data_IF_633403588685
#
_entry.id   IF_633403588685
#
_cell.length_a   1.000
_cell.length_b   1.000
_cell.length_c   1.000
_cell.angle_alpha   90.00
_cell.angle_beta   90.00
_cell.angle_gamma   90.00
#
_symmetry.space_group_name_H-M   'P 1'
#
loop_
_entity.id
_entity.type
_entity.pdbx_description
1 polymer ?
#
# COMPACT_ATOMS: atom_id res chain seq x y z
N UNK A 1 53.47 -43.62 24.64
CA UNK A 1 52.55 -43.66 25.26
C UNK A 1 51.96 -42.29 24.09
N UNK A 2 50.86 -42.28 23.52
CA UNK A 2 49.87 -41.52 22.38
C UNK A 2 49.61 -40.22 22.87
N UNK A 3 49.97 -38.73 22.42
CA UNK A 3 48.90 -37.93 22.16
C UNK A 3 49.60 -36.96 20.67
N UNK A 4 48.92 -37.16 19.88
CA UNK A 4 48.29 -36.29 18.74
C UNK A 4 47.67 -35.19 19.11
N UNK A 5 48.36 -34.03 18.74
CA UNK A 5 47.38 -32.70 18.72
C UNK A 5 45.94 -32.77 18.25
N UNK A 6 45.20 -32.39 19.00
CA UNK A 6 43.84 -31.90 19.17
C UNK A 6 43.37 -31.59 17.48
N UNK A 7 43.09 -32.25 16.76
CA UNK A 7 42.53 -31.69 15.51
C UNK A 7 41.72 -30.28 15.37
N UNK A 8 42.20 -29.59 14.65
CA UNK A 8 41.76 -28.36 14.52
C UNK A 8 40.95 -29.03 13.56
N UNK A 9 39.72 -28.61 13.67
CA UNK A 9 38.11 -28.68 13.09
C UNK A 9 37.86 -27.87 11.88
N UNK A 10 39.06 -27.91 11.02
CA UNK A 10 39.06 -27.35 9.77
C UNK A 10 37.34 -27.92 9.64
N UNK A 11 36.41 -27.19 9.32
CA UNK A 11 35.35 -27.33 8.75
C UNK A 11 34.91 -27.26 7.44
N UNK A 12 35.53 -27.62 7.02
CA UNK A 12 35.35 -27.90 5.29
C UNK A 12 34.13 -27.64 5.20
N UNK A 13 33.48 -26.44 5.14
CA UNK A 13 32.64 -26.44 4.37
C UNK A 13 32.46 -27.44 2.70
N UNK A 14 32.64 -27.89 2.66
CA UNK A 14 32.63 -29.20 0.70
C UNK A 14 30.72 -28.71 0.80
N UNK A 15 30.45 -28.22 -0.14
CA UNK A 15 29.46 -27.74 -0.58
C UNK A 15 28.49 -26.84 -0.27
N UNK A 16 28.51 -25.60 0.18
CA UNK A 16 27.15 -24.82 0.06
C UNK A 16 27.03 -23.50 -0.83
N UNK A 17 26.24 -23.57 -1.69
CA UNK A 17 25.42 -22.84 -2.05
C UNK A 17 26.44 -21.22 -2.56
N UNK A 18 26.69 -20.98 -3.99
CA UNK A 18 28.13 -19.62 -4.09
C UNK A 18 27.10 -18.33 -3.32
N UNK A 19 27.97 -18.64 -2.12
CA UNK A 19 27.69 -16.92 -1.68
C UNK A 19 28.30 -16.28 -2.65
N UNK A 20 27.33 -15.25 -2.84
CA UNK A 20 27.00 -14.42 -4.32
C UNK A 20 27.97 -13.17 -4.19
N UNK A 21 29.63 -12.97 -4.56
CA UNK A 21 30.39 -11.87 -4.16
C UNK A 21 30.14 -11.05 -4.00
N UNK A 22 30.38 -10.36 -2.76
CA UNK A 22 29.74 -8.78 -2.64
C UNK A 22 28.70 -8.95 -1.84
N UNK A 23 28.44 -7.54 -0.97
CA UNK A 23 27.45 -7.23 -0.07
C UNK A 23 26.92 -8.50 0.65
N UNK A 24 26.85 -9.68 0.39
CA UNK A 24 26.17 -10.86 0.76
C UNK A 24 24.79 -10.97 0.03
N UNK A 25 24.80 -10.77 -1.62
CA UNK A 25 24.14 -10.88 -2.45
C UNK A 25 23.06 -10.07 -2.32
N UNK A 26 23.17 -9.48 -1.62
CA UNK A 26 22.11 -7.81 -1.65
C UNK A 26 21.71 -7.18 -3.26
N UNK A 27 22.44 -6.54 -3.86
CA UNK A 27 22.21 -6.69 -5.29
C UNK A 27 22.07 -7.42 -5.80
N UNK A 28 22.05 -8.61 -5.97
CA UNK A 28 21.76 -10.00 -6.70
C UNK A 28 20.32 -9.91 -6.43
N UNK A 29 19.98 -9.97 -5.29
CA UNK A 29 18.60 -10.13 -4.89
C UNK A 29 17.39 -9.40 -5.05
N UNK A 30 18.24 -8.01 -5.22
CA UNK A 30 17.43 -6.84 -5.61
C UNK A 30 16.93 -6.69 -7.34
N UNK A 31 18.20 -7.21 -7.80
CA UNK A 31 18.30 -6.67 -9.30
C UNK A 31 16.96 -7.82 -9.65
N UNK A 32 16.95 -9.16 -9.34
CA UNK A 32 16.33 -10.90 -9.28
C UNK A 32 14.79 -9.79 -8.64
N UNK A 33 14.18 -9.80 -7.83
CA UNK A 33 12.85 -8.67 -7.27
C UNK A 33 12.48 -7.58 -8.79
N UNK A 34 13.73 -7.14 -9.16
CA UNK A 34 12.82 -5.90 -9.61
C UNK A 34 12.86 -6.70 -11.34
N UNK A 35 13.52 -7.68 -11.97
CA UNK A 35 13.17 -8.45 -13.09
C UNK A 35 11.42 -8.69 -12.87
N UNK A 36 11.63 -9.72 -11.97
CA UNK A 36 9.78 -10.30 -11.50
C UNK A 36 8.68 -9.29 -11.25
N UNK A 37 9.41 -8.11 -10.82
CA UNK A 37 8.10 -7.16 -10.77
C UNK A 37 7.74 -6.37 -11.84
N UNK A 38 9.03 -5.98 -12.51
CA UNK A 38 8.88 -5.88 -14.29
C UNK A 38 8.10 -6.82 -15.22
N UNK A 39 8.51 -8.11 -14.73
CA UNK A 39 7.29 -9.26 -15.52
C UNK A 39 5.82 -8.97 -15.06
N UNK A 40 5.97 -9.03 -13.82
CA UNK A 40 4.13 -8.91 -13.01
C UNK A 40 3.50 -7.81 -13.46
N UNK A 41 4.37 -6.64 -13.80
CA UNK A 41 3.74 -4.85 -14.15
C UNK A 41 3.66 -5.18 -15.88
N UNK A 42 4.16 -6.07 -16.74
CA UNK A 42 3.64 -6.15 -18.00
C UNK A 42 3.18 -7.11 -18.07
N UNK A 43 3.11 -8.12 -17.55
CA UNK A 43 1.65 -9.40 -17.52
C UNK A 43 -0.03 -8.70 -16.61
N UNK A 44 0.21 -7.64 -16.03
CA UNK A 44 -0.61 -6.81 -15.54
C UNK A 44 -1.13 -5.73 -16.71
N UNK A 45 -0.11 -5.33 -17.34
CA UNK A 45 -0.57 -4.49 -18.49
C UNK A 45 -1.33 -5.05 -19.71
N UNK A 46 -0.70 -6.40 -19.73
CA UNK A 46 -1.47 -7.46 -21.49
C UNK A 46 -2.84 -7.54 -20.63
N UNK A 47 -2.91 -8.15 -19.32
CA UNK A 47 -3.87 -8.56 -18.82
C UNK A 47 -5.64 -7.23 -18.52
N UNK A 48 -4.66 -5.98 -18.26
CA UNK A 48 -5.64 -4.86 -18.30
C UNK A 48 -6.54 -4.86 -19.62
N UNK A 49 -5.07 -5.05 -20.90
CA UNK A 49 -5.94 -4.33 -21.97
C UNK A 49 -7.03 -5.34 -22.66
N UNK A 50 -6.40 -6.76 -22.42
CA UNK A 50 -7.24 -7.82 -22.86
C UNK A 50 -8.59 -7.65 -21.85
N UNK A 51 -8.87 -7.39 -20.56
CA UNK A 51 -9.75 -7.31 -20.10
C UNK A 51 -10.72 -6.21 -20.54
N UNK A 52 -9.60 -4.86 -20.52
CA UNK A 52 -10.73 -3.52 -20.90
C UNK A 52 -11.48 -3.71 -22.94
N UNK A 53 -11.15 -4.73 -23.67
CA UNK A 53 -11.18 -5.09 -24.85
C UNK A 53 -12.89 -6.31 -24.36
N UNK A 54 -12.62 -6.96 -23.45
CA UNK A 54 -14.22 -8.00 -23.00
C UNK A 54 -14.87 -7.04 -22.50
N UNK A 55 -14.76 -6.15 -21.62
CA UNK A 55 -15.72 -4.85 -21.05
C UNK A 55 -17.01 -4.45 -21.76
N UNK A 56 -15.74 -4.13 -22.86
CA UNK A 56 -16.44 -3.31 -24.30
C UNK A 56 -17.16 -4.70 -24.87
N UNK A 57 -16.98 -5.56 -25.49
CA UNK A 57 -17.74 -6.52 -25.92
C UNK A 57 -18.73 -7.10 -24.91
N UNK A 58 -19.14 -6.46 -23.62
CA UNK A 58 -20.01 -7.21 -22.73
C UNK A 58 -20.89 -5.79 -22.74
N UNK A 59 -20.63 -5.06 -23.06
CA UNK A 59 -21.73 -3.37 -22.86
C UNK A 59 -22.41 -3.43 -24.24
N UNK A 60 -21.84 -4.53 -25.39
CA UNK A 60 -22.46 -4.13 -26.57
C UNK A 60 -23.05 -5.77 -26.80
N UNK A 61 -23.98 -5.94 -25.80
CA UNK A 61 -24.96 -6.76 -26.09
C UNK A 61 -26.16 -5.82 -25.93
N UNK A 62 -26.35 -5.53 -27.04
CA UNK A 62 -28.07 -5.00 -26.79
C UNK A 62 -28.87 -5.72 -25.92
N UNK A 63 -29.13 -5.18 -24.50
CA UNK A 63 -30.31 -5.55 -23.85
C UNK A 63 -31.17 -5.18 -24.81
N UNK A 64 -31.95 -6.68 -25.34
CA UNK A 64 -33.09 -6.51 -25.77
C UNK A 64 -33.81 -6.38 -24.53
N UNK A 65 -34.38 -5.60 -24.31
CA UNK A 65 -35.31 -4.87 -23.03
C UNK A 65 -36.22 -5.95 -22.94
N UNK A 66 -36.26 -6.76 -22.16
CA UNK A 66 -37.84 -7.51 -22.07
C UNK A 66 -38.75 -6.53 -21.05
N UNK A 67 -38.48 -5.71 -21.07
CA UNK A 67 -39.40 -4.57 -20.10
C UNK A 67 -39.87 -3.74 -21.00
N UNK A 68 -39.48 -3.32 -22.40
CA UNK A 68 -39.97 -2.57 -22.65
C UNK A 68 -41.57 -3.17 -23.77
N UNK A 69 -40.90 -4.49 -23.85
CA UNK A 69 -41.88 -5.36 -24.63
C UNK A 69 -43.64 -5.19 -23.68
N UNK A 70 -43.41 -4.76 -22.33
CA UNK A 70 -44.80 -5.04 -21.53
C UNK A 70 -45.53 -3.20 -21.79
N UNK A 71 -44.68 -2.13 -21.63
CA UNK A 71 -44.99 -0.85 -21.79
C UNK A 71 -45.97 -0.58 -23.08
N UNK A 72 -45.43 -1.09 -24.18
CA UNK A 72 -45.23 -0.81 -25.43
C UNK A 72 -47.32 -1.65 -25.92
N UNK A 73 -47.77 -1.63 -25.00
CA UNK A 73 -49.24 -2.16 -25.39
C UNK A 73 -50.11 -1.30 -24.80
N UNK A 74 -49.94 0.09 -24.03
CA UNK A 74 -50.92 0.45 -23.24
C UNK A 74 -51.21 2.30 -23.56
N UNK A 75 -49.83 2.86 -24.26
CA UNK A 75 -50.05 4.32 -24.53
C UNK A 75 -50.26 4.74 -26.19
N UNK A 76 -51.78 4.40 -26.72
CA UNK A 76 -51.96 5.12 -27.74
C UNK A 76 -52.21 6.71 -26.96
N UNK A 77 -51.70 7.80 -27.51
CA UNK A 77 -51.86 8.75 -26.86
C UNK A 77 -50.71 9.53 -25.94
N UNK A 78 -49.67 10.23 -26.38
CA UNK A 78 -49.07 12.01 -26.23
C UNK A 78 -47.97 12.25 -27.05
N UNK A 79 -48.07 13.37 -27.54
CA UNK A 79 -47.61 14.10 -28.12
C UNK A 79 -45.93 14.60 -27.57
N UNK A 80 -45.22 14.46 -28.35
CA UNK A 80 -44.00 15.34 -28.49
C UNK A 80 -43.70 15.98 -26.96
N UNK A 81 -42.77 15.56 -26.99
CA UNK A 81 -41.71 16.52 -26.03
C UNK A 81 -40.30 16.11 -25.68
N UNK A 82 -39.48 17.14 -26.16
CA UNK A 82 -38.04 16.78 -26.49
C UNK A 82 -37.19 16.84 -24.30
N UNK A 83 -37.25 15.39 -23.91
CA UNK A 83 -36.47 15.58 -22.81
C UNK A 83 -35.18 14.18 -23.11
N UNK A 84 -34.15 14.98 -24.07
CA UNK A 84 -32.91 14.47 -23.65
C UNK A 84 -32.59 14.65 -22.27
N UNK A 85 -32.58 13.95 -21.06
CA UNK A 85 -32.12 13.67 -20.14
C UNK A 85 -30.36 13.58 -20.46
N UNK A 86 -29.68 14.18 -20.69
CA UNK A 86 -28.88 14.09 -20.61
C UNK A 86 -27.73 13.34 -18.99
N UNK A 87 -27.86 12.12 -19.37
CA UNK A 87 -27.42 10.81 -18.19
C UNK A 87 -25.69 11.64 -18.83
N UNK A 88 -24.71 11.47 -17.71
CA UNK A 88 -23.38 12.06 -18.31
C UNK A 88 -23.14 10.58 -18.20
N UNK A 89 -23.72 9.86 -19.32
CA UNK A 89 -22.59 9.19 -20.06
C UNK A 89 -21.41 9.39 -20.71
N UNK A 90 -20.35 8.43 -19.64
CA UNK A 90 -19.14 8.21 -19.85
C UNK A 90 -18.97 8.94 -21.42
N UNK A 91 -18.36 10.25 -21.26
CA UNK A 91 -17.57 10.60 -22.63
C UNK A 91 -16.76 9.85 -22.64
N UNK A 92 -16.15 8.88 -23.64
CA UNK A 92 -15.14 7.63 -24.15
C UNK A 92 -13.97 8.77 -24.19
N UNK A 93 -12.94 8.90 -22.98
CA UNK A 93 -12.09 9.34 -23.31
C UNK A 93 -11.12 8.76 -24.57
N UNK A 94 -10.82 9.71 -25.36
CA UNK A 94 -10.88 8.87 -26.64
C UNK A 94 -9.51 8.52 -26.71
N UNK A 95 -9.18 7.85 -27.03
CA UNK A 95 -7.56 6.68 -27.38
C UNK A 95 -6.98 6.61 -25.89
N UNK A 96 -6.54 5.99 -25.72
CA UNK A 96 -5.28 5.51 -24.39
C UNK A 96 -4.20 5.33 -25.05
N UNK A 97 -3.22 6.19 -25.57
CA UNK A 97 -2.20 6.05 -26.73
C UNK A 97 -1.03 5.37 -26.08
N UNK A 98 -1.60 4.29 -25.02
CA UNK A 98 -0.01 3.60 -24.36
C UNK A 98 -0.38 2.85 -23.43
N UNK A 99 0.74 1.77 -23.38
CA UNK A 99 0.46 0.50 -22.44
C UNK A 99 0.64 1.06 -21.14
N UNK A 100 1.61 2.16 -20.54
CA UNK A 100 1.67 2.93 -19.68
C UNK A 100 0.53 4.16 -19.22
N UNK A 101 -0.32 4.41 -20.23
CA UNK A 101 -1.21 5.51 -20.19
C UNK A 101 -1.62 5.35 -18.55
N UNK A 102 -2.40 4.24 -18.33
CA UNK A 102 -2.59 3.82 -16.81
C UNK A 102 -2.04 4.35 -15.61
N UNK A 103 -0.51 4.57 -15.59
CA UNK A 103 0.70 4.78 -14.25
C UNK A 103 0.03 6.29 -14.54
N UNK A 104 0.38 7.39 -15.12
CA UNK A 104 0.14 8.44 -15.34
C UNK A 104 -1.29 9.11 -14.86
N UNK A 105 -2.14 8.36 -15.07
CA UNK A 105 -3.36 8.35 -14.89
C UNK A 105 -3.71 8.39 -13.12
N UNK A 106 -3.03 7.43 -12.60
CA UNK A 106 -3.10 7.54 -11.47
C UNK A 106 -2.35 8.54 -10.48
N UNK A 107 -1.05 8.63 -11.34
CA UNK A 107 -0.41 10.05 -10.52
C UNK A 107 -1.25 11.28 -10.70
N UNK A 108 -2.11 11.78 -11.27
CA UNK A 108 -2.59 12.87 -11.95
C UNK A 108 -3.53 12.77 -11.43
N UNK A 109 -4.23 11.69 -10.15
CA UNK A 109 -5.77 11.46 -9.66
C UNK A 109 -5.59 12.52 -8.17
N UNK A 110 -6.40 13.34 -8.25
CA UNK A 110 -6.30 14.38 -7.13
C UNK A 110 -7.10 13.39 -6.01
N UNK A 111 -6.85 13.76 -4.92
CA UNK A 111 -7.82 13.40 -3.46
C UNK A 111 -9.28 13.56 -3.34
N UNK A 112 -9.37 14.52 -4.25
CA UNK A 112 -10.90 14.91 -4.19
C UNK A 112 -11.58 13.80 -5.18
N UNK A 113 -11.00 13.62 -6.36
CA UNK A 113 -11.64 12.24 -7.07
C UNK A 113 -11.04 10.74 -6.52
N UNK A 114 -10.06 10.76 -5.97
CA UNK A 114 -10.39 10.14 -4.55
C UNK A 114 -11.22 9.47 -3.98
N UNK A 115 -11.68 10.66 -3.11
CA UNK A 115 -12.85 10.75 -2.36
C UNK A 115 -14.37 10.09 -3.15
N UNK A 116 -14.46 10.82 -4.13
CA UNK A 116 -15.62 10.48 -4.94
C UNK A 116 -15.69 9.01 -4.98
N UNK A 117 -14.49 8.50 -5.77
CA UNK A 117 -14.21 6.85 -6.64
C UNK A 117 -14.11 5.89 -5.39
N UNK A 118 -13.66 5.96 -4.31
CA UNK A 118 -13.01 4.85 -3.41
C UNK A 118 -13.72 5.72 -2.05
N UNK A 119 -14.13 6.81 -1.96
CA UNK A 119 -14.68 6.88 -0.15
C UNK A 119 -13.57 7.40 0.57
N UNK A 120 -14.13 7.82 1.90
CA UNK A 120 -12.93 9.00 2.75
C UNK A 120 -11.79 7.92 3.12
N UNK A 121 -12.36 6.56 3.62
CA UNK A 121 -11.61 5.54 3.82
C UNK A 121 -10.08 5.33 3.33
N UNK A 122 -10.09 5.31 1.88
CA UNK A 122 -9.16 5.26 1.23
C UNK A 122 -7.74 5.94 0.72
N UNK A 123 -8.78 7.44 1.08
CA UNK A 123 -7.94 8.47 0.89
C UNK A 123 -7.44 8.73 2.13
N UNK A 124 -7.70 8.21 3.52
CA UNK A 124 -6.75 8.17 4.74
C UNK A 124 -5.94 7.24 4.44
N UNK A 125 -6.41 6.02 3.97
CA UNK A 125 -4.99 5.31 4.01
C UNK A 125 -3.91 5.44 3.39
N UNK A 126 -4.26 6.08 1.86
CA UNK A 126 -3.10 6.53 0.95
C UNK A 126 -2.22 7.72 1.57
N UNK A 127 -3.03 8.63 2.85
CA UNK A 127 -2.47 9.40 3.26
C UNK A 127 -1.58 9.09 4.25
N UNK A 128 -1.67 8.24 5.26
CA UNK A 128 -0.85 7.34 6.10
C UNK A 128 0.48 6.76 5.36
N UNK A 129 -0.21 6.46 4.21
CA UNK A 129 1.31 5.99 3.21
C UNK A 129 2.13 7.41 2.97
N UNK A 130 1.56 8.42 2.76
CA UNK A 130 3.05 9.37 2.36
C UNK A 130 3.21 9.61 3.61
N UNK A 131 2.70 9.98 5.20
CA UNK A 131 3.27 10.39 6.03
C UNK A 131 4.88 8.88 6.38
N UNK A 132 4.33 7.65 6.50
CA UNK A 132 5.27 6.96 5.67
C UNK A 132 6.48 6.96 5.00
N UNK A 133 6.41 7.47 3.62
CA UNK A 133 7.28 7.47 3.14
C UNK A 133 7.77 8.96 3.42
N UNK A 134 7.77 9.72 4.01
CA UNK A 134 8.10 10.89 4.12
C UNK A 134 9.17 10.72 5.67
N UNK A 135 8.62 9.47 6.27
CA UNK A 135 9.42 9.05 7.89
C UNK A 135 10.50 8.88 7.28
N UNK A 136 10.31 7.60 6.35
CA UNK A 136 11.29 6.96 5.81
C UNK A 136 12.37 7.55 4.85
N UNK A 137 11.86 8.29 4.13
CA UNK A 137 13.03 9.33 3.56
C UNK A 137 13.50 10.45 3.87
N UNK A 138 13.15 10.86 5.15
CA UNK A 138 13.97 11.54 5.81
C UNK A 138 14.76 10.90 6.70
N UNK A 139 14.36 9.65 7.01
CA UNK A 139 15.65 9.00 8.07
C UNK A 139 16.25 7.93 7.54
N UNK A 140 15.97 7.84 6.30
CA UNK A 140 16.95 7.14 5.23
C UNK A 140 18.13 8.26 5.02
N UNK A 141 18.41 9.51 4.51
CA UNK A 141 18.78 10.89 4.80
C UNK A 141 20.07 10.97 5.74
N UNK A 142 19.32 10.88 6.94
CA UNK A 142 20.36 11.07 7.91
C UNK A 142 21.02 9.33 8.25
N UNK A 143 20.87 8.26 7.96
CA UNK A 143 21.45 6.93 8.03
C UNK A 143 22.18 7.26 7.04
N UNK A 144 22.11 8.12 5.69
CA UNK A 144 23.23 7.88 4.65
C UNK A 144 24.35 8.53 5.23
N UNK A 145 23.73 9.91 5.61
CA UNK A 145 24.96 10.80 5.54
C UNK A 145 25.49 10.65 6.95
N UNK A 146 25.43 10.35 8.16
CA UNK A 146 25.79 10.04 9.34
C UNK A 146 25.87 8.82 9.79
N UNK A 147 25.31 8.15 9.85
CA UNK A 147 25.30 7.01 10.56
C UNK A 147 26.18 5.66 9.80
N UNK A 148 26.19 5.74 8.53
CA UNK A 148 26.86 4.85 7.89
C UNK A 148 28.35 5.08 7.60
N UNK A 149 28.23 6.74 7.44
CA UNK A 149 29.93 7.18 7.75
C UNK A 149 30.43 6.75 8.91
N UNK A 150 29.76 6.72 10.09
CA UNK A 150 30.21 6.51 11.43
C UNK A 150 30.31 4.59 11.78
N UNK A 151 29.47 4.26 10.86
CA UNK A 151 29.84 2.61 10.72
C UNK A 151 31.27 2.12 9.82
N UNK A 152 31.37 2.86 8.73
CA UNK A 152 32.40 2.53 8.17
C UNK A 152 33.64 2.73 8.84
N UNK A 153 33.68 4.00 9.29
CA UNK A 153 35.09 4.07 10.49
C UNK A 153 35.21 3.16 11.27
N UNK A 154 34.63 2.10 11.77
CA UNK A 154 34.53 1.39 12.53
C UNK A 154 35.83 -0.03 12.17
N UNK A 155 36.46 -0.19 13.12
CA UNK A 155 38.00 -1.03 12.97
C UNK A 155 37.47 -2.69 13.32
N UNK A 156 36.37 -3.41 13.84
CA UNK A 156 35.83 -4.51 14.00
C UNK A 156 35.95 -5.55 13.27
N UNK A 157 35.28 -5.25 11.67
CA UNK A 157 35.39 -6.14 10.87
C UNK A 157 36.49 -5.96 9.21
N UNK A 158 36.84 -6.68 8.93
CA UNK A 158 37.49 -6.73 7.69
C UNK A 158 37.81 -5.74 6.98
N UNK A 159 38.88 -4.82 6.18
CA UNK A 159 38.49 -3.29 5.75
C UNK A 159 38.32 -3.66 4.27
N UNK A 160 37.84 -4.90 4.08
CA UNK A 160 37.20 -5.45 2.85
C UNK A 160 35.90 -5.02 2.53
N UNK A 161 35.80 -3.46 2.37
CA UNK A 161 34.43 -2.63 1.62
C UNK A 161 33.39 -4.04 1.09
N UNK A 162 33.75 -5.10 0.54
CA UNK A 162 32.65 -5.49 0.09
C UNK A 162 32.16 -6.55 1.02
N UNK A 163 31.73 -6.44 1.97
CA UNK A 163 31.06 -7.02 3.51
C UNK A 163 30.25 -5.87 3.84
N UNK A 164 28.95 -6.40 3.67
CA UNK A 164 27.53 -5.63 4.33
C UNK A 164 27.71 -5.59 5.72
N UNK A 165 28.63 -6.46 6.64
CA UNK A 165 28.91 -5.76 7.74
C UNK A 165 30.00 -4.29 8.41
N UNK A 166 30.58 -3.99 7.47
CA UNK A 166 31.38 -2.77 7.51
C UNK A 166 30.21 -1.98 7.98
N UNK A 167 29.29 -1.79 7.00
CA UNK A 167 28.28 -0.69 6.80
C UNK A 167 27.24 -0.96 8.00
N UNK A 168 27.50 -1.58 9.36
CA UNK A 168 26.58 -2.07 10.30
C UNK A 168 27.19 -1.70 11.74
N UNK A 169 25.85 -1.62 12.42
CA UNK A 169 26.60 -1.26 13.91
C UNK A 169 27.61 -2.18 14.59
N UNK A 170 27.36 -3.85 13.81
CA UNK A 170 28.96 -4.45 14.14
C UNK A 170 29.88 -4.50 13.81
N UNK A 171 30.51 -3.10 13.13
CA UNK A 171 31.68 -3.16 12.88
C UNK A 171 32.54 -2.34 13.88
N UNK A 172 31.38 -1.51 14.77
CA UNK A 172 31.66 -0.77 16.12
C UNK A 172 32.18 -1.06 17.13
N UNK A 173 33.40 -0.91 17.90
CA UNK A 173 33.96 -1.21 19.63
C UNK A 173 32.65 -1.03 20.40
N UNK A 174 32.22 -2.26 21.11
CA UNK A 174 31.46 -1.51 22.58
C UNK A 174 32.13 -0.92 23.17
N UNK A 175 32.99 -0.72 23.13
CA UNK A 175 34.07 0.59 23.99
C UNK A 175 34.26 2.24 23.14
N UNK A 176 33.56 2.18 22.07
CA UNK A 176 33.85 3.13 21.50
C UNK A 176 32.85 4.02 21.55
N UNK A 177 32.69 5.89 21.96
CA UNK A 177 31.55 6.49 22.27
C UNK A 177 30.97 6.80 20.85
N UNK A 178 31.04 5.93 19.62
CA UNK A 178 30.47 5.96 18.32
C UNK A 178 29.32 5.60 18.57
N UNK A 179 28.39 4.64 19.56
CA UNK A 179 27.47 4.25 19.97
C UNK A 179 26.15 5.00 20.23
N UNK A 180 27.15 5.78 21.03
CA UNK A 180 26.25 6.99 21.31
C UNK A 180 25.01 7.89 20.22
N UNK A 181 25.70 8.24 19.29
CA UNK A 181 25.00 8.61 18.15
C UNK A 181 24.06 7.75 17.35
N UNK A 182 24.57 6.77 17.45
CA UNK A 182 23.08 5.63 17.38
C UNK A 182 21.82 5.67 17.79
N UNK A 183 22.32 5.95 19.39
CA UNK A 183 21.29 6.24 20.52
C UNK A 183 20.47 7.67 20.30
N UNK A 184 21.35 8.31 20.12
CA UNK A 184 20.48 9.40 19.98
C UNK A 184 19.86 9.75 18.32
N UNK A 185 20.54 9.78 17.83
CA UNK A 185 19.59 9.51 16.63
C UNK A 185 18.30 8.34 16.70
N UNK A 186 18.52 7.11 17.64
CA UNK A 186 17.48 6.20 17.21
C UNK A 186 15.88 6.91 18.34
N UNK A 187 16.86 7.82 19.03
CA UNK A 187 15.59 8.19 19.84
C UNK A 187 14.68 9.75 19.67
N UNK A 188 16.22 10.19 18.33
CA UNK A 188 15.31 11.41 17.78
C UNK A 188 14.51 10.48 16.54
N UNK A 189 14.67 9.73 16.14
CA UNK A 189 13.64 8.94 14.83
C UNK A 189 12.27 8.33 15.66
N UNK A 190 12.65 8.17 16.92
CA UNK A 190 11.44 7.48 17.60
C UNK A 190 10.28 8.59 18.00
N UNK A 191 11.00 9.74 17.88
CA UNK A 191 10.41 11.18 18.10
C UNK A 191 9.71 11.94 17.48
N UNK A 192 10.38 11.62 16.27
CA UNK A 192 10.30 12.07 14.87
C UNK A 192 8.73 11.71 14.17
N UNK A 193 9.11 10.03 14.78
CA UNK A 193 7.86 9.07 14.27
C UNK A 193 6.25 8.90 14.98
N UNK A 194 6.93 9.81 16.34
CA UNK A 194 5.66 9.74 17.37
C UNK A 194 5.25 11.31 16.92
N UNK A 195 5.80 12.05 16.67
CA UNK A 195 5.09 13.60 16.32
C UNK A 195 5.02 13.72 14.93
N UNK A 196 5.25 12.89 14.41
CA UNK A 196 4.48 12.38 12.59
C UNK A 196 2.76 11.94 12.82
N UNK A 197 2.98 11.28 13.91
CA UNK A 197 1.62 9.88 13.87
C UNK A 197 1.21 10.51 14.52
N UNK A 198 1.20 11.53 15.72
CA UNK A 198 0.47 12.44 16.07
C UNK A 198 -0.07 13.33 15.66
N UNK A 199 0.57 13.93 14.96
CA UNK A 199 0.15 14.74 14.04
C UNK A 199 -1.38 14.42 12.70
N UNK A 200 -0.99 13.20 12.22
CA UNK A 200 -1.67 12.13 11.60
C UNK A 200 -3.33 12.26 12.68
N UNK A 201 -2.92 11.55 13.60
CA UNK A 201 -4.23 11.11 14.35
C UNK A 201 -4.66 12.03 14.94
N UNK A 202 -4.28 13.42 14.92
CA UNK A 202 -4.93 14.19 15.19
C UNK A 202 -5.64 15.29 14.31
N UNK A 203 -5.46 15.14 13.05
CA UNK A 203 -5.81 15.25 11.47
C UNK A 203 -6.91 14.30 11.45
N UNK A 204 -6.35 12.93 11.55
CA UNK A 204 -7.82 11.99 11.22
C UNK A 204 -8.84 12.30 12.58
N UNK A 205 -8.97 12.37 13.40
CA UNK A 205 -9.86 13.21 14.61
C UNK A 205 -10.40 14.57 13.94
N UNK A 206 -9.97 15.24 13.34
CA UNK A 206 -10.67 16.32 13.09
C UNK A 206 -11.07 16.15 11.53
N UNK A 207 -10.91 15.28 10.56
CA UNK A 207 -11.50 14.88 9.73
C UNK A 207 -13.02 13.88 9.74
N UNK A 208 -12.72 13.37 10.89
CA UNK A 208 -14.01 12.23 11.59
C UNK A 208 -14.74 13.08 12.06
N UNK A 209 -15.34 13.94 12.65
CA UNK A 209 -16.13 14.55 13.39
C UNK A 209 -16.88 15.61 11.94
N UNK A 210 -15.84 16.16 11.34
CA UNK A 210 -16.71 17.37 10.63
C UNK A 210 -17.63 16.28 9.41
N UNK A 211 -17.24 15.08 9.02
CA UNK A 211 -18.29 14.34 8.24
C UNK A 211 -19.45 13.71 9.13
N UNK A 212 -20.73 14.10 9.01
CA UNK A 212 -21.90 13.42 9.60
C UNK A 212 -22.13 12.29 9.34
N UNK A 213 -21.73 10.98 10.28
CA UNK A 213 -22.35 9.39 10.52
C UNK A 213 -24.17 9.59 10.44
N UNK A 214 -24.22 9.43 9.39
CA UNK A 214 -25.94 8.64 9.69
C UNK A 214 -25.90 7.64 11.04
N UNK A 215 -24.75 6.98 10.87
CA UNK A 215 -24.50 5.87 11.92
C UNK A 215 -24.48 6.48 13.50
N UNK A 216 -24.27 7.47 13.58
CA UNK A 216 -24.59 8.26 15.04
C UNK A 216 -25.94 8.52 15.46
N UNK A 217 -26.42 8.25 14.59
CA UNK A 217 -28.03 8.05 15.21
C UNK A 217 -28.62 6.72 14.97
N UNK A 218 -28.02 5.30 15.12
CA UNK A 218 -28.33 4.23 14.37
C UNK A 218 -27.84 2.68 15.72
N UNK A 219 -28.54 2.48 16.66
CA UNK A 219 -27.87 1.88 17.64
C UNK A 219 -28.15 0.18 17.20
N UNK A 220 -27.07 -0.75 16.55
CA UNK A 220 -27.32 -2.25 16.38
C UNK A 220 -27.64 -3.15 17.67
N UNK A 221 -28.83 -3.60 18.24
CA UNK A 221 -28.92 -4.24 19.31
C UNK A 221 -28.74 -5.64 18.56
N UNK A 222 -28.08 -6.72 19.41
CA UNK A 222 -27.64 -7.94 18.93
C UNK A 222 -27.81 -9.20 20.73
N UNK A 223 -28.06 -10.29 20.39
CA UNK A 223 -28.45 -10.79 20.85
C UNK A 223 -29.71 -10.77 21.87
N UNK A 224 -31.19 -10.58 20.58
CA UNK A 224 -32.21 -11.11 21.16
C UNK A 224 -32.97 -12.38 21.64
N UNK A 225 -33.21 -12.58 21.97
CA UNK A 225 -34.14 -14.05 21.94
C UNK A 225 -34.57 -14.27 20.91
N UNK A 226 -34.82 -15.43 20.19
CA UNK A 226 -35.54 -16.11 18.84
C UNK A 226 -36.84 -15.61 19.13
N UNK A 227 -37.51 -15.61 20.51
CA UNK A 227 -38.67 -16.37 21.18
C UNK A 227 -39.56 -14.84 21.17
N UNK A 228 -38.46 -13.44 21.35
CA UNK A 228 -38.69 -12.70 21.76
C UNK A 228 -38.59 -11.42 20.75
N UNK A 229 -37.68 -11.87 19.58
CA UNK A 229 -37.76 -11.45 18.25
C UNK A 229 -38.88 -11.06 17.50
N UNK A 230 -39.90 -10.07 18.16
CA UNK A 230 -40.89 -9.58 17.09
C UNK A 230 -40.87 -8.11 16.82
N UNK A 231 -40.79 -7.34 16.00
CA UNK A 231 -41.15 -6.10 15.51
C UNK A 231 -41.81 -5.54 16.72
N UNK A 232 -43.00 -5.84 17.05
CA UNK A 232 -44.42 -5.62 17.69
C UNK A 232 -43.73 -5.19 19.09
N UNK A 233 -43.23 -6.00 19.51
CA UNK A 233 -42.35 -6.08 21.42
C UNK A 233 -41.20 -5.55 21.47
N UNK A 234 -40.45 -5.49 20.39
CA UNK A 234 -39.17 -4.21 20.47
C UNK A 234 -40.19 -2.97 20.30
N UNK A 235 -40.67 -2.47 19.13
CA UNK A 235 -41.41 -1.10 19.50
C UNK A 235 -41.71 -1.09 20.51
N UNK A 236 -43.26 -2.32 21.24
CA UNK A 236 -43.58 -1.45 22.53
C UNK A 236 -42.70 -1.41 23.74
N UNK A 237 -41.30 -2.16 23.66
CA UNK A 237 -40.31 -1.96 24.33
C UNK A 237 -39.53 -0.40 24.59
N UNK A 238 -39.13 -0.24 23.80
CA UNK A 238 -38.39 1.31 23.16
C UNK A 238 -39.35 2.66 22.76
N UNK A 239 -40.48 2.35 22.65
CA UNK A 239 -41.41 3.08 22.73
C UNK A 239 -42.04 4.23 24.00
#
# INVERSE_FOLDING_TARGET
>A
MSSAPICDRVNTYANKSRVIPGYEGIPYNLCVNVIGWVVLMCGFTLLRKFAWDYGRMATFQPRKNRWTLFSEINDENVSTDNASIDSVEQTPSTNDPGYFSWIVSYFKLTSADLQLKAGNDAVQYLRFHFYLIIYTAITTVFCLVVILPVNIHGTLKSPDLQKFGVTTISNISSNSSSLWVHTIFGIGFFLLAFFLMQHFSRQFRRESTRTPNFSDKTLMISGISRTNCSRALILRHFA
#
